data_IF_056568835462
#
_entry.id   IF_056568835462
#
_cell.length_a   1.000
_cell.length_b   1.000
_cell.length_c   1.000
_cell.angle_alpha   90.00
_cell.angle_beta   90.00
_cell.angle_gamma   90.00
#
_symmetry.space_group_name_H-M   'P 1'
#
loop_
_entity.id
_entity.type
_entity.pdbx_description
1 polymer ?
#
# COMPACT_ATOMS: atom_id res chain seq x y z
N UNK A 1 23.68 -6.36 -1.49
CA UNK A 1 22.05 -7.30 -0.79
C UNK A 1 22.04 -8.55 -1.27
N UNK A 2 21.36 -9.61 0.03
CA UNK A 2 20.86 -10.56 -0.19
C UNK A 2 19.50 -11.07 -0.55
N UNK A 3 18.61 -10.02 -0.93
CA UNK A 3 17.37 -10.06 -1.13
C UNK A 3 16.71 -10.80 -2.29
N UNK A 4 16.27 -12.06 -2.12
CA UNK A 4 15.61 -12.57 -2.89
C UNK A 4 14.63 -12.36 -3.73
N UNK A 5 13.70 -11.82 -3.42
CA UNK A 5 12.33 -10.84 -3.83
C UNK A 5 12.96 -10.35 -5.34
N UNK A 6 12.05 -10.53 -6.29
CA UNK A 6 12.27 -9.69 -7.84
C UNK A 6 11.29 -8.50 -7.89
N UNK A 7 11.79 -7.30 -8.22
CA UNK A 7 10.58 -6.21 -8.37
C UNK A 7 9.88 -6.69 -9.59
N UNK A 8 8.32 -6.49 -8.69
CA UNK A 8 7.26 -6.94 -9.74
C UNK A 8 7.04 -6.46 -11.07
N UNK A 9 7.04 -6.88 -11.80
CA UNK A 9 6.19 -6.87 -13.74
C UNK A 9 4.99 -8.13 -14.07
N UNK A 10 4.38 -7.78 -14.25
CA UNK A 10 3.47 -8.18 -15.34
C UNK A 10 3.26 -7.88 -16.76
N UNK A 11 1.93 -8.59 -17.42
CA UNK A 11 1.35 -8.07 -18.86
C UNK A 11 1.07 -6.51 -19.16
N UNK A 12 0.61 -5.90 -18.08
CA UNK A 12 0.34 -4.65 -17.80
C UNK A 12 1.77 -3.76 -17.09
N UNK A 13 1.93 -3.76 -16.12
CA UNK A 13 2.94 -3.14 -15.54
C UNK A 13 4.34 -3.39 -15.62
N UNK A 14 5.12 -2.78 -16.55
CA UNK A 14 6.67 -3.33 -17.16
C UNK A 14 8.08 -2.62 -16.73
N UNK A 15 7.53 -1.61 -16.03
CA UNK A 15 8.60 -0.97 -15.04
C UNK A 15 9.49 -1.65 -13.96
N UNK A 16 8.93 -3.03 -13.48
CA UNK A 16 10.28 -3.66 -12.60
C UNK A 16 10.40 -2.83 -11.60
N UNK A 17 11.56 -2.31 -10.84
CA UNK A 17 11.32 -1.66 -9.35
C UNK A 17 11.07 -0.22 -9.53
N UNK A 18 10.62 0.09 -8.76
CA UNK A 18 9.67 1.30 -8.81
C UNK A 18 10.69 2.82 -8.27
N UNK A 19 10.89 3.26 -9.84
CA UNK A 19 11.81 4.55 -9.39
C UNK A 19 11.52 5.40 -7.97
N UNK A 20 12.16 6.33 -7.93
CA UNK A 20 12.20 6.95 -6.25
C UNK A 20 13.25 8.42 -7.46
N UNK A 21 12.85 9.69 -6.63
CA UNK A 21 11.62 9.87 -6.52
C UNK A 21 10.20 9.82 -7.44
N UNK A 22 9.34 9.66 -6.66
CA UNK A 22 7.80 9.50 -7.57
C UNK A 22 7.00 8.47 -6.91
N UNK A 23 5.80 8.11 -6.93
CA UNK A 23 4.56 7.18 -6.28
C UNK A 23 5.39 5.54 -6.48
N UNK A 24 4.76 4.96 -5.47
CA UNK A 24 5.84 3.69 -5.42
C UNK A 24 3.92 2.94 -4.98
N UNK A 25 3.62 2.58 -5.83
CA UNK A 25 2.67 1.60 -5.38
C UNK A 25 2.24 0.18 -4.88
N UNK A 26 1.59 0.64 -3.67
CA UNK A 26 1.58 -1.05 -2.62
C UNK A 26 1.40 -2.12 -3.12
N UNK A 27 0.48 -1.89 -3.79
CA UNK A 27 0.23 -3.14 -4.91
C UNK A 27 0.99 -4.10 -5.43
N UNK A 28 2.00 -3.08 -5.57
CA UNK A 28 3.17 -3.80 -6.58
C UNK A 28 4.78 -4.23 -6.14
N UNK A 29 4.44 -4.43 -4.85
CA UNK A 29 5.58 -5.39 -4.11
C UNK A 29 6.29 -6.76 -4.50
N UNK A 30 6.85 -6.73 -4.40
CA UNK A 30 8.18 -7.67 -5.22
C UNK A 30 7.56 -9.31 -4.97
N UNK A 31 7.84 -9.78 -6.01
CA UNK A 31 7.63 -11.37 -6.61
C UNK A 31 8.97 -12.29 -5.27
N UNK A 32 8.11 -13.31 -4.94
CA UNK A 32 8.94 -13.61 -3.64
C UNK A 32 8.45 -14.85 -2.47
N UNK A 33 7.12 -14.45 -2.48
CA UNK A 33 6.46 -15.16 -1.56
C UNK A 33 6.42 -14.54 0.00
N UNK A 34 5.65 -15.38 0.94
CA UNK A 34 5.73 -15.55 2.16
C UNK A 34 6.94 -15.27 2.88
N UNK A 35 8.10 -14.49 3.60
CA UNK A 35 8.38 -14.19 4.64
C UNK A 35 9.67 -13.52 3.60
N UNK A 36 9.09 -13.57 2.12
CA UNK A 36 10.92 -12.80 1.32
C UNK A 36 10.06 -11.52 1.08
N UNK A 37 9.14 -11.44 0.13
CA UNK A 37 8.16 -10.24 -0.33
C UNK A 37 7.18 -9.74 0.38
N UNK A 38 6.17 -10.07 1.19
CA UNK A 38 5.97 -9.86 2.32
C UNK A 38 5.59 -10.84 3.15
N UNK A 39 4.67 -10.56 4.61
CA UNK A 39 4.24 -11.09 5.47
C UNK A 39 2.94 -10.85 5.37
N UNK A 40 1.75 -12.19 5.26
CA UNK A 40 0.81 -11.74 6.00
C UNK A 40 -0.19 -12.73 6.72
N UNK A 41 -0.75 -12.58 7.39
CA UNK A 41 -1.10 -13.80 8.50
C UNK A 41 -2.37 -14.75 8.06
N UNK A 42 -2.58 -14.79 7.13
CA UNK A 42 -3.08 -15.91 6.23
C UNK A 42 -2.58 -15.62 5.01
N UNK A 43 -3.35 -17.15 4.02
CA UNK A 43 -2.79 -17.82 2.96
C UNK A 43 -3.66 -16.94 1.66
N UNK A 44 -4.49 -16.32 2.05
CA UNK A 44 -5.66 -16.01 1.27
C UNK A 44 -6.16 -14.39 0.70
N UNK A 45 -5.73 -13.72 -0.59
CA UNK A 45 -6.12 -12.67 -0.66
C UNK A 45 -7.80 -12.46 -0.71
N UNK A 46 -8.36 -11.75 0.38
CA UNK A 46 -9.72 -12.03 1.12
C UNK A 46 -10.41 -10.50 -0.08
N UNK A 47 -9.73 -9.84 -1.05
CA UNK A 47 -9.76 -8.81 -1.91
C UNK A 47 -10.16 -9.81 -3.17
N UNK A 48 -9.06 -10.21 -3.97
CA UNK A 48 -8.95 -10.78 -5.47
C UNK A 48 -9.02 -12.00 -5.21
N UNK A 49 -10.10 -12.71 -6.20
CA UNK A 49 -10.69 -14.00 -5.86
C UNK A 49 -11.92 -14.07 -5.05
N UNK A 50 -11.74 -13.24 -3.94
CA UNK A 50 -12.57 -13.70 -2.93
C UNK A 50 -13.66 -12.61 -2.60
N UNK A 51 -13.43 -11.40 -2.29
CA UNK A 51 -14.82 -10.03 -2.02
C UNK A 51 -14.98 -9.69 -3.53
N UNK A 52 -13.94 -9.52 -4.52
CA UNK A 52 -14.23 -9.65 -6.31
C UNK A 52 -13.95 -10.85 -7.03
N UNK A 53 -15.13 -11.45 -7.30
CA UNK A 53 -14.69 -12.70 -7.70
C UNK A 53 -14.40 -12.81 -8.90
N UNK A 54 -13.40 -13.71 -9.37
CA UNK A 54 -12.67 -14.28 -10.36
C UNK A 54 -13.69 -14.28 -11.37
N UNK A 55 -13.59 -13.54 -12.57
CA UNK A 55 -13.70 -13.33 -13.92
C UNK A 55 -13.13 -13.18 -14.93
N UNK A 56 -11.75 -13.64 -14.90
CA UNK A 56 -10.80 -13.74 -16.14
C UNK A 56 -10.10 -12.22 -16.50
N UNK A 57 -10.80 -11.27 -15.79
CA UNK A 57 -10.26 -9.86 -15.41
C UNK A 57 -9.28 -9.43 -14.77
N UNK A 58 -7.90 -8.66 -15.08
CA UNK A 58 -6.76 -8.18 -14.62
C UNK A 58 -6.86 -7.43 -13.10
N UNK A 59 -8.27 -6.73 -13.10
CA UNK A 59 -9.17 -6.12 -12.10
C UNK A 59 -9.43 -6.77 -10.47
N UNK A 60 -9.84 -8.04 -11.16
CA UNK A 60 -10.40 -8.87 -10.38
C UNK A 60 -9.40 -10.26 -9.86
N UNK A 61 -8.39 -10.44 -10.55
CA UNK A 61 -7.21 -11.91 -10.51
C UNK A 61 -6.23 -10.49 -10.56
N UNK A 62 -6.27 -9.74 -10.21
CA UNK A 62 -4.74 -9.23 -9.64
C UNK A 62 -4.52 -9.84 -8.15
N UNK A 63 -2.84 -10.61 -8.66
CA UNK A 63 -1.92 -11.09 -7.26
C UNK A 63 -3.05 -12.37 -6.52
N UNK A 64 -3.94 -13.03 -7.70
CA UNK A 64 -5.04 -13.90 -6.81
C UNK A 64 -4.39 -15.24 -6.22
N UNK A 65 -3.11 -15.37 -6.61
CA UNK A 65 -2.66 -16.47 -5.45
C UNK A 65 -1.52 -16.16 -4.75
N UNK A 66 -1.40 -15.10 -4.35
CA UNK A 66 -0.60 -14.27 -3.49
C UNK A 66 -1.07 -14.50 -2.25
N UNK A 67 -0.80 -14.21 -1.26
CA UNK A 67 -1.76 -14.07 -0.12
C UNK A 67 -1.92 -12.35 0.36
N UNK A 68 -1.26 -11.69 0.11
CA UNK A 68 -1.67 -10.32 0.34
C UNK A 68 -2.98 -9.76 -0.12
N UNK A 69 -3.44 -9.51 1.01
CA UNK A 69 -5.39 -8.95 0.63
C UNK A 69 -4.87 -7.67 -0.59
N UNK A 70 -5.84 -7.83 -1.74
CA UNK A 70 -5.40 -6.49 -2.71
C UNK A 70 -7.61 -6.44 -2.95
N UNK A 71 -7.29 -5.20 -2.97
CA UNK A 71 -8.47 -4.87 -3.67
C UNK A 71 -8.48 -3.77 -5.02
N UNK A 72 -9.18 -2.95 -5.39
CA UNK A 72 -9.57 -2.05 -6.11
C UNK A 72 -10.74 -1.11 -5.69
N UNK A 73 -10.40 0.47 -5.96
CA UNK A 73 -11.55 1.68 -6.03
C UNK A 73 -12.47 1.51 -7.00
N UNK A 74 -13.82 1.42 -6.29
CA UNK A 74 -15.30 0.96 -7.05
C UNK A 74 -16.25 2.02 -6.84
N UNK A 75 -16.04 2.70 -8.04
CA UNK A 75 -17.34 4.18 -8.40
C UNK A 75 -17.95 3.53 -9.13
N UNK A 76 -19.54 3.00 -8.26
CA UNK A 76 -20.39 2.39 -8.78
C UNK A 76 -21.76 2.39 -7.26
N UNK A 77 -22.94 1.73 -7.64
CA UNK A 77 -24.01 2.24 -7.34
C UNK A 77 -24.54 1.08 -6.57
N UNK A 78 -24.65 1.32 -5.04
CA UNK A 78 -24.61 2.11 -3.90
C UNK A 78 -23.04 2.33 -4.36
N UNK A 79 -22.88 4.11 -4.13
CA UNK A 79 -21.29 4.26 -3.94
C UNK A 79 -20.13 3.83 -2.72
N UNK A 80 -19.14 3.50 -3.32
CA UNK A 80 -18.07 3.13 -1.87
C UNK A 80 -17.36 3.86 -2.11
N UNK A 81 -16.09 4.32 -3.21
CA UNK A 81 -14.96 4.86 -3.23
C UNK A 81 -14.72 6.64 -3.27
N UNK A 82 -16.25 6.73 -3.91
CA UNK A 82 -16.45 7.89 -4.42
C UNK A 82 -18.10 8.27 -4.10
N UNK A 83 -17.37 8.75 -2.54
CA UNK A 83 -18.50 9.13 -1.67
C UNK A 83 -18.33 10.89 -1.16
N UNK A 84 -18.90 11.50 -0.85
CA UNK A 84 -18.69 12.89 -0.26
C UNK A 84 -18.32 13.25 1.25
N UNK A 85 -18.01 11.66 1.52
CA UNK A 85 -16.97 11.45 2.96
C UNK A 85 -15.64 11.28 2.96
N UNK A 86 -15.25 11.17 1.39
CA UNK A 86 -13.70 11.06 1.52
C UNK A 86 -13.21 12.36 1.39
N UNK A 87 -12.26 12.19 2.28
CA UNK A 87 -11.33 13.58 2.84
C UNK A 87 -10.30 14.07 1.22
N UNK A 88 -9.67 12.65 0.56
CA UNK A 88 -9.23 13.08 -1.05
C UNK A 88 -10.42 12.35 -1.52
N UNK A 89 -10.64 12.11 -2.84
CA UNK A 89 -11.19 11.37 -3.55
C UNK A 89 -10.44 10.56 -4.54
N UNK A 90 -10.22 9.45 -4.35
CA UNK A 90 -8.93 8.79 -4.87
C UNK A 90 -9.39 8.83 -6.54
N UNK A 91 -8.63 7.81 -7.52
CA UNK A 91 -8.84 7.42 -8.26
C UNK A 91 -9.65 6.46 -9.11
N UNK A 92 -10.46 5.88 -10.02
CA UNK A 92 -11.23 4.81 -10.02
C UNK A 92 -10.47 4.03 -10.53
N UNK A 93 -10.28 2.92 -10.01
CA UNK A 93 -10.25 0.69 -10.62
C UNK A 93 -8.27 1.05 -10.45
N UNK A 94 -7.91 1.87 -8.77
CA UNK A 94 -6.63 1.86 -8.35
C UNK A 94 -6.98 0.82 -7.74
N UNK A 95 -5.96 0.15 -7.71
CA UNK A 95 -5.55 -0.78 -6.80
C UNK A 95 -4.70 -0.76 -5.32
N UNK A 96 -5.40 -1.24 -4.10
CA UNK A 96 -4.85 -1.05 -3.07
C UNK A 96 -4.73 -2.46 -2.13
N UNK A 97 -3.40 -2.19 -1.19
CA UNK A 97 -3.13 -3.04 -0.24
C UNK A 97 -4.41 -3.05 0.60
N UNK A 98 -5.52 -4.16 1.41
CA UNK A 98 -6.36 -3.50 2.43
C UNK A 98 -6.21 -4.70 3.31
N UNK A 99 -7.17 -5.08 4.33
CA UNK A 99 -7.71 -5.84 5.13
C UNK A 99 -6.20 -6.31 6.04
N UNK A 100 -4.93 -5.52 5.95
CA UNK A 100 -3.86 -5.42 7.12
C UNK A 100 -3.81 -5.58 8.29
N UNK A 101 -3.41 -6.50 8.73
CA UNK A 101 -2.78 -6.53 10.17
C UNK A 101 -1.98 -6.09 11.18
N UNK A 102 -1.75 -6.17 12.00
CA UNK A 102 -0.56 -6.04 13.30
C UNK A 102 0.09 -7.03 12.63
N UNK A 103 1.74 -6.73 12.51
CA UNK A 103 2.75 -7.50 11.86
C UNK A 103 2.96 -7.67 10.56
N UNK A 104 2.22 -7.85 9.78
CA UNK A 104 2.23 -7.87 8.75
C UNK A 104 2.89 -6.96 7.66
N UNK A 105 3.23 -7.41 6.47
CA UNK A 105 4.27 -6.24 5.81
C UNK A 105 4.80 -6.69 4.76
N UNK A 106 5.07 -5.58 3.57
CA UNK A 106 5.58 -5.61 2.46
C UNK A 106 6.41 -5.03 1.29
N UNK A 107 7.17 -5.76 0.95
CA UNK A 107 9.02 -5.21 0.06
C UNK A 107 8.34 -4.91 -1.05
N UNK A 108 9.15 -3.80 -1.17
CA UNK A 108 9.71 -3.09 -2.84
C UNK A 108 11.30 -3.68 -3.09
N UNK A 109 11.18 -3.38 -4.19
CA UNK A 109 12.53 -3.07 -4.64
C UNK A 109 12.58 -1.42 -5.43
N UNK A 110 13.10 -0.95 -4.70
CA UNK A 110 13.19 0.71 -5.40
C UNK A 110 14.74 0.79 -5.98
N UNK A 111 14.33 1.99 -7.03
CA UNK A 111 15.77 2.21 -8.20
C UNK A 111 15.87 3.70 -7.57
N UNK A 112 16.55 4.49 -6.42
CA UNK A 112 16.83 5.65 -6.32
C UNK A 112 17.57 6.34 -7.22
N UNK A 113 17.22 7.25 -7.69
CA UNK A 113 18.23 8.12 -8.34
C UNK A 113 19.26 9.03 -8.18
N UNK A 114 18.78 9.19 -6.86
CA UNK A 114 19.89 10.54 -6.33
C UNK A 114 19.85 9.93 -4.48
N UNK A 115 21.05 10.19 -3.78
CA UNK A 115 21.04 10.06 -2.79
C UNK A 115 20.54 11.53 -2.20
N UNK A 116 20.10 11.31 -1.44
CA UNK A 116 19.22 12.47 0.22
C UNK A 116 18.21 12.10 0.98
N UNK A 117 17.55 13.20 1.01
CA UNK A 117 16.42 13.44 2.38
C UNK A 117 14.89 12.87 0.86
N UNK A 118 14.22 11.84 1.64
CA UNK A 118 12.89 12.08 1.01
C UNK A 118 11.70 12.52 2.03
N UNK A 119 10.87 12.96 1.72
CA UNK A 119 9.68 12.99 2.58
C UNK A 119 8.98 12.52 1.75
N UNK A 120 8.17 11.21 2.30
CA UNK A 120 7.21 10.57 2.23
C UNK A 120 5.49 10.46 2.42
N UNK A 121 4.70 10.73 1.58
CA UNK A 121 3.68 11.06 1.26
C UNK A 121 2.78 9.80 1.30
N UNK A 122 1.50 9.58 2.03
CA UNK A 122 0.81 8.04 1.82
C UNK A 122 -0.44 8.61 1.62
N UNK A 123 -1.15 7.66 0.51
CA UNK A 123 -2.59 7.45 0.08
C UNK A 123 -3.51 6.35 0.69
N UNK A 124 -4.64 6.39 1.69
CA UNK A 124 -4.49 5.77 2.63
C UNK A 124 -6.11 5.91 3.12
N UNK A 125 -6.71 4.81 3.65
CA UNK A 125 -7.93 4.93 4.52
C UNK A 125 -7.68 3.92 5.53
N UNK A 126 -7.90 4.35 6.69
CA UNK A 126 -8.16 3.75 8.51
C UNK A 126 -9.24 4.35 8.98
N UNK A 127 -9.92 3.08 9.58
CA UNK A 127 -11.27 3.39 9.92
C UNK A 127 -10.58 3.57 11.40
N UNK A 128 -9.49 3.46 12.58
CA UNK A 128 -9.25 4.23 14.03
C UNK A 128 -7.79 4.26 13.87
N UNK A 129 -7.54 5.11 14.44
CA UNK A 129 -5.78 5.65 14.39
C UNK A 129 -4.95 4.54 14.33
N UNK A 130 -4.50 4.20 13.84
CA UNK A 130 -2.92 2.81 13.93
C UNK A 130 -2.18 3.17 13.70
N UNK A 131 -0.60 2.65 13.57
CA UNK A 131 0.60 2.81 13.50
C UNK A 131 1.04 2.01 12.07
N UNK A 132 1.97 2.21 11.55
CA UNK A 132 2.67 1.95 10.21
C UNK A 132 4.39 1.87 10.73
N UNK A 133 5.60 1.16 10.29
CA UNK A 133 6.55 2.33 10.17
C UNK A 133 7.19 1.54 8.56
N UNK A 134 8.51 2.28 8.17
CA UNK A 134 9.26 2.23 7.53
C UNK A 134 10.57 1.20 7.14
N UNK A 135 11.30 0.29 6.93
CA UNK A 135 12.24 -0.10 6.93
C UNK A 135 12.88 0.15 5.27
N UNK A 136 14.42 0.46 5.56
CA UNK A 136 15.23 0.09 4.36
C UNK A 136 16.09 -0.62 4.43
N UNK A 137 16.59 -1.60 2.99
CA UNK A 137 17.55 -2.35 3.15
C UNK A 137 17.67 -3.50 4.80
N UNK A 138 16.00 -3.34 5.14
CA UNK A 138 15.52 -4.49 6.22
C UNK A 138 16.54 -3.91 7.75
N UNK A 139 16.64 -2.45 7.60
CA UNK A 139 16.30 -1.77 8.77
C UNK A 139 15.28 -0.34 9.05
N UNK A 140 14.64 -0.46 10.07
CA UNK A 140 13.54 0.22 10.67
C UNK A 140 14.34 1.64 10.44
N UNK A 141 13.48 2.90 9.87
CA UNK A 141 14.13 4.10 9.75
C UNK A 141 12.95 4.93 9.71
N UNK A 142 11.76 4.43 10.75
CA UNK A 142 11.21 5.55 11.35
C UNK A 142 10.61 4.60 12.91
N UNK A 143 11.00 4.04 13.27
CA UNK A 143 10.04 3.43 14.11
C UNK A 143 8.71 3.59 13.66
N UNK A 144 7.24 3.35 14.74
CA UNK A 144 6.13 3.13 14.96
C UNK A 144 5.96 4.76 14.28
N UNK A 145 4.79 4.86 13.39
CA UNK A 145 4.62 6.22 12.90
C UNK A 145 3.09 6.21 12.95
N UNK A 146 2.34 7.80 13.58
CA UNK A 146 0.71 7.38 13.50
C UNK A 146 0.39 7.54 12.55
N UNK A 147 -0.66 6.20 11.70
CA UNK A 147 -1.85 6.76 10.68
C UNK A 147 -3.09 7.55 11.37
N UNK A 148 -3.78 8.62 11.24
CA UNK A 148 -5.18 9.00 12.03
C UNK A 148 -6.25 8.84 11.06
N UNK A 149 -7.06 8.37 11.80
CA UNK A 149 -8.43 7.90 11.76
C UNK A 149 -8.98 8.74 10.15
N UNK A 150 -9.51 8.14 9.60
CA UNK A 150 -10.66 8.63 8.18
C UNK A 150 -11.86 8.46 8.83
N UNK A 151 -12.63 7.49 9.88
CA UNK A 151 -13.60 7.61 10.10
C UNK A 151 -14.46 8.67 9.92
N UNK A 152 -15.62 8.70 9.12
CA UNK A 152 -16.71 10.06 9.25
C UNK A 152 -18.21 9.86 9.89
N UNK A 153 -17.95 10.25 11.13
CA UNK A 153 -19.59 9.73 11.76
C UNK A 153 -20.61 10.26 10.76
N UNK A 154 -20.85 11.61 9.91
CA UNK A 154 -22.03 11.56 9.63
C UNK A 154 -22.51 10.37 8.47
N UNK A 155 -21.34 9.40 7.86
CA UNK A 155 -21.62 8.19 7.23
C UNK A 155 -22.44 7.21 8.37
N UNK A 156 -23.58 7.08 7.50
CA UNK A 156 -23.64 5.68 8.63
C UNK A 156 -23.96 4.24 8.02
N UNK A 157 -23.39 4.36 6.60
CA UNK A 157 -22.78 2.85 6.58
C UNK A 157 -21.81 2.60 6.97
N UNK A 158 -22.13 1.34 7.86
CA UNK A 158 -21.28 0.96 8.52
C UNK A 158 -19.91 0.66 7.96
N UNK A 159 -19.99 -0.44 7.32
CA UNK A 159 -19.28 -0.97 6.26
C UNK A 159 -18.47 -0.11 5.13
N UNK A 160 -18.88 1.18 4.61
CA UNK A 160 -18.19 2.01 4.22
C UNK A 160 -17.00 3.16 5.27
N UNK A 161 -17.23 2.99 6.49
CA UNK A 161 -16.00 3.64 6.87
C UNK A 161 -14.40 3.00 6.52
N UNK A 162 -14.31 2.06 6.10
CA UNK A 162 -13.09 1.24 5.46
C UNK A 162 -13.01 2.36 4.08
N UNK A 163 -13.93 3.10 3.47
CA UNK A 163 -13.23 3.67 2.48
C UNK A 163 -13.68 5.25 1.64
N UNK A 164 -13.38 5.87 3.75
CA UNK A 164 -13.09 7.11 3.09
C UNK A 164 -11.48 7.42 3.48
N UNK A 165 -11.08 8.06 1.97
CA UNK A 165 -10.04 8.26 1.36
C UNK A 165 -9.06 9.50 1.83
N UNK A 166 -7.91 9.39 2.02
CA UNK A 166 -7.20 10.41 2.64
C UNK A 166 -5.52 10.61 2.05
N UNK A 167 -4.94 11.45 1.94
CA UNK A 167 -3.44 11.93 1.84
C UNK A 167 -3.18 12.51 2.67
N UNK A 168 -2.08 11.98 3.32
CA UNK A 168 -0.97 12.55 4.04
C UNK A 168 0.32 13.13 3.11
N UNK A 169 0.37 13.84 3.14
CA UNK A 169 1.69 14.89 2.40
C UNK A 169 3.21 14.51 2.52
N UNK A 170 3.24 14.76 4.24
CA UNK A 170 4.48 13.74 5.11
C UNK A 170 4.02 13.30 6.28
N UNK A 171 4.17 11.92 5.86
CA UNK A 171 3.92 10.70 7.21
C UNK A 171 5.53 10.45 7.62
N UNK A 172 6.37 10.91 7.24
CA UNK A 172 8.10 11.01 7.54
C UNK A 172 8.97 11.30 6.55
N UNK A 173 9.98 11.61 7.11
CA UNK A 173 11.71 11.79 6.72
C UNK A 173 12.28 10.91 6.61
N UNK A 174 13.14 10.52 5.36
CA UNK A 174 13.71 9.23 5.57
C UNK A 174 14.87 9.67 4.47
N UNK A 175 16.28 9.11 4.57
CA UNK A 175 17.39 9.15 4.18
C UNK A 175 17.54 7.90 3.19
N UNK A 176 17.87 8.24 1.66
CA UNK A 176 17.77 7.05 0.69
C UNK A 176 19.20 7.34 -0.36
N UNK A 177 19.44 6.09 -0.32
CA UNK A 177 20.61 6.27 -1.23
C UNK A 177 20.66 6.28 -2.29
N UNK A 178 21.35 6.52 -3.40
CA UNK A 178 20.92 6.44 -4.69
C UNK A 178 21.30 4.55 -4.92
N UNK A 179 20.92 4.01 -5.89
CA UNK A 179 21.06 2.65 -6.43
C UNK A 179 19.36 1.89 -6.25
N UNK A 180 19.97 0.97 -6.01
CA UNK A 180 18.87 -0.38 -5.54
C UNK A 180 18.52 -0.49 -4.20
N UNK A 181 17.57 -0.25 -3.70
CA UNK A 181 17.70 -0.57 -2.37
C UNK A 181 16.54 -1.52 -2.09
N UNK A 182 15.95 -2.04 -0.86
CA UNK A 182 14.74 -2.48 -0.55
C UNK A 182 14.16 -1.69 0.54
N UNK A 183 12.63 -1.50 0.03
CA UNK A 183 11.26 -0.52 0.57
C UNK A 183 10.48 -1.68 1.44
N UNK A 184 9.87 -1.35 2.47
CA UNK A 184 9.29 -2.49 3.24
C UNK A 184 8.25 -1.48 3.86
N UNK A 185 7.17 -1.24 4.37
CA UNK A 185 5.87 -0.91 4.75
C UNK A 185 5.25 -1.70 5.99
N UNK A 186 5.79 -1.50 7.49
CA UNK A 186 5.04 -2.79 8.00
C UNK A 186 3.55 -1.94 8.58
N UNK A 187 2.59 -2.84 9.11
CA UNK A 187 1.75 -2.38 9.44
C UNK A 187 1.94 -2.45 11.32
N UNK A 188 2.02 -1.96 11.77
CA UNK A 188 2.18 -2.14 13.26
C UNK A 188 1.48 -2.06 14.24
N UNK A 189 0.13 -1.51 14.38
CA UNK A 189 -0.19 -1.38 15.19
C UNK A 189 -2.23 -1.24 14.79
N UNK A 190 -2.89 -1.57 15.12
CA UNK A 190 -4.62 -1.83 14.22
C UNK A 190 -4.63 -2.11 13.05
N UNK A 191 -4.73 -2.81 12.38
CA UNK A 191 -4.73 -3.39 11.35
C UNK A 191 -6.23 -2.77 10.38
N UNK A 192 -6.74 -3.21 9.43
CA UNK A 192 -7.82 -3.03 8.79
C UNK A 192 -7.60 -1.30 7.91
N UNK A 193 -6.14 -1.24 7.75
CA UNK A 193 -5.98 0.44 6.73
C UNK A 193 -5.90 -0.15 5.24
N UNK A 194 -6.07 0.49 4.65
CA UNK A 194 -6.00 0.25 3.12
C UNK A 194 -4.92 1.12 2.84
N UNK A 195 -3.94 0.66 1.94
CA UNK A 195 -2.69 1.37 1.05
C UNK A 195 -2.53 1.29 -0.26
N UNK A 196 -2.93 2.65 -1.05
CA UNK A 196 -2.50 2.36 -2.44
C UNK A 196 -1.64 3.07 -2.65
N UNK A 197 -0.68 3.97 -2.77
CA UNK A 197 0.38 4.67 -2.64
C UNK A 197 1.28 5.45 -1.74
N UNK A 198 2.79 5.47 -1.84
CA UNK A 198 3.51 6.33 -1.20
C UNK A 198 4.15 7.09 -2.17
N UNK A 199 3.95 8.31 -2.05
CA UNK A 199 5.06 9.35 -2.82
C UNK A 199 6.27 9.52 -2.13
N UNK A 200 7.13 9.43 -3.16
CA UNK A 200 8.34 10.28 -1.98
C UNK A 200 9.10 11.38 -2.55
N UNK A 201 9.06 12.31 -2.23
CA UNK A 201 9.63 13.54 -2.98
C UNK A 201 11.21 13.86 -2.16
N UNK A 202 11.66 14.23 -3.10
CA UNK A 202 13.51 15.04 -2.11
C UNK A 202 12.98 16.31 -1.69
N UNK A 203 13.68 16.39 -0.78
CA UNK A 203 13.95 18.03 -0.36
C UNK A 203 14.87 18.22 -0.12
N UNK A 204 16.41 17.55 -0.82
CA UNK A 204 17.52 18.38 -0.98
C UNK A 204 18.11 18.27 -2.42
#
# INVERSE_FOLDING_TARGET
MHYKGIPFEDSVYKKGAQKIPGKLQCEYYDFGGEGVAYHDNDSINSGSGKLNPADGSYLHEFRINEAVDISFTKFRDPAIDNTPYNFVQPDKDQFYVGWTQPGEWIKYTIQVEKSGNYQLGLMFTSNKNGKISFAVNDKDVTGPIMVPSTFVAADTVAWRQWHHWNYIDNIASIHLDKGLQTFTIHTVDVGNMNYDFINFKRID
#
